data_IF_313405298733
#
_entry.id   IF_313405298733
#
_cell.length_a   1.000
_cell.length_b   1.000
_cell.length_c   1.000
_cell.angle_alpha   90.00
_cell.angle_beta   90.00
_cell.angle_gamma   90.00
#
_symmetry.space_group_name_H-M   'P 1'
#
loop_
_entity.id
_entity.type
_entity.pdbx_description
1 polymer ?
#
# COMPACT_ATOMS: atom_id res chain seq x y z
N UNK A 1 3.99 4.88 5.20
CA UNK A 1 3.27 6.37 5.65
C UNK A 1 2.94 7.59 4.76
N UNK A 2 3.24 7.88 3.08
CA UNK A 2 2.99 9.24 2.85
C UNK A 2 2.09 8.65 1.82
N UNK A 3 1.67 7.43 1.41
CA UNK A 3 0.44 6.89 0.21
C UNK A 3 -0.88 7.30 1.23
N UNK A 4 -0.86 7.41 2.19
CA UNK A 4 -2.39 7.75 3.26
C UNK A 4 -1.91 9.27 3.12
N UNK A 5 -1.17 9.97 2.84
CA UNK A 5 -1.36 12.16 3.04
C UNK A 5 -1.85 12.58 1.57
N UNK A 6 -1.36 11.41 0.49
CA UNK A 6 -1.60 11.11 -0.64
C UNK A 6 -2.91 10.96 -0.81
N UNK A 7 -3.51 10.12 -0.35
CA UNK A 7 -5.06 9.86 -0.84
C UNK A 7 -5.82 10.89 0.01
N UNK A 8 -5.42 11.34 0.88
CA UNK A 8 -6.38 12.39 2.17
C UNK A 8 -5.81 13.98 1.11
N UNK A 9 -5.17 14.08 0.39
CA UNK A 9 -5.12 15.22 -0.17
C UNK A 9 -5.40 14.98 -1.84
N UNK A 10 -5.67 14.03 -1.97
CA UNK A 10 -6.64 13.69 -3.50
C UNK A 10 -7.95 13.96 -3.13
N UNK A 11 -8.26 13.08 -1.54
CA UNK A 11 -9.78 13.45 -1.78
C UNK A 11 -10.23 14.92 -1.16
N UNK A 12 -9.27 15.95 -0.53
CA UNK A 12 -9.21 17.34 -0.20
C UNK A 12 -9.73 18.05 -1.53
N UNK A 13 -8.93 17.79 -2.62
CA UNK A 13 -9.10 18.09 -4.00
C UNK A 13 -10.26 17.50 -4.89
N UNK A 14 -10.99 16.37 -4.52
CA UNK A 14 -11.94 16.14 -4.96
C UNK A 14 -12.99 16.65 -4.66
N UNK A 15 -12.90 16.95 -3.36
CA UNK A 15 -14.13 17.74 -2.32
C UNK A 15 -14.16 19.60 -3.02
N UNK A 16 -13.01 19.67 -2.97
CA UNK A 16 -12.63 21.46 -3.44
C UNK A 16 -12.76 21.75 -4.73
N UNK A 17 -13.30 20.66 -5.93
CA UNK A 17 -13.65 20.78 -7.03
C UNK A 17 -15.53 20.45 -6.73
N UNK A 18 -15.40 19.44 -6.04
CA UNK A 18 -17.31 18.85 -5.90
C UNK A 18 -17.91 20.83 -5.54
N UNK A 19 -16.93 20.77 -4.71
CA UNK A 19 -17.80 22.65 -3.86
C UNK A 19 -17.59 23.72 -5.31
N UNK A 20 -16.79 23.63 -6.16
CA UNK A 20 -16.72 24.70 -7.37
C UNK A 20 -17.62 24.78 -8.12
N UNK A 21 -18.11 23.52 -8.03
CA UNK A 21 -18.90 22.39 -9.37
C UNK A 21 -18.40 22.46 -10.61
N UNK A 22 -17.12 21.98 -11.01
CA UNK A 22 -16.35 21.86 -11.43
C UNK A 22 -17.08 20.53 -12.79
N UNK A 23 -16.53 20.24 -13.56
CA UNK A 23 -16.98 19.43 -14.99
C UNK A 23 -16.97 18.00 -14.48
N UNK A 24 -17.77 17.03 -14.85
CA UNK A 24 -17.78 15.74 -14.46
C UNK A 24 -16.59 15.09 -14.96
N UNK A 25 -15.51 15.56 -16.17
CA UNK A 25 -14.17 15.20 -16.50
C UNK A 25 -13.16 15.45 -15.49
N UNK A 26 -13.04 16.52 -14.88
CA UNK A 26 -12.46 16.96 -14.21
C UNK A 26 -12.39 16.27 -12.66
N UNK A 27 -13.27 16.12 -12.23
CA UNK A 27 -13.67 14.78 -11.37
C UNK A 27 -13.21 13.21 -11.66
N UNK A 28 -13.44 12.67 -12.78
CA UNK A 28 -13.07 11.42 -12.89
C UNK A 28 -11.76 11.74 -13.18
N UNK A 29 -11.35 12.46 -13.77
CA UNK A 29 -9.70 12.38 -13.67
C UNK A 29 -8.77 12.42 -12.33
N UNK A 30 -9.40 12.98 -11.55
CA UNK A 30 -8.75 12.91 -9.98
C UNK A 30 -9.22 11.67 -9.34
N UNK A 31 -10.41 10.86 -9.75
CA UNK A 31 -10.54 9.70 -9.45
C UNK A 31 -10.52 8.68 -9.86
N UNK A 32 -9.55 8.73 -11.16
CA UNK A 32 -8.35 7.69 -12.31
C UNK A 32 -7.29 7.63 -11.49
N UNK A 33 -6.81 9.44 -11.17
CA UNK A 33 -5.67 9.19 -10.66
C UNK A 33 -5.45 8.59 -9.19
N UNK A 34 -6.08 8.45 -8.23
CA UNK A 34 -6.35 8.07 -6.59
C UNK A 34 -6.27 6.71 -6.99
N UNK A 35 -7.20 6.07 -8.33
CA UNK A 35 -7.19 4.30 -8.14
C UNK A 35 -5.55 3.91 -8.86
N UNK A 36 -5.23 4.73 -9.70
CA UNK A 36 -4.00 4.75 -9.92
C UNK A 36 -3.01 4.24 -9.11
N UNK A 37 -3.16 5.60 -8.22
CA UNK A 37 -1.77 5.62 -6.89
C UNK A 37 -2.27 4.37 -5.97
N UNK A 38 -3.21 3.86 -5.96
CA UNK A 38 -3.90 3.14 -4.94
C UNK A 38 -3.48 1.68 -5.52
N UNK A 39 -3.45 1.14 -7.12
CA UNK A 39 -2.94 -0.11 -7.60
C UNK A 39 -1.38 -0.40 -7.00
N UNK A 40 -1.06 1.21 -7.53
CA UNK A 40 0.87 1.35 -7.52
C UNK A 40 1.05 0.76 -6.01
N UNK A 41 0.76 1.25 -5.11
CA UNK A 41 0.70 1.17 -3.74
C UNK A 41 0.38 -0.57 -3.14
N UNK A 42 -0.78 -0.80 -4.03
CA UNK A 42 -1.19 -2.07 -3.87
C UNK A 42 0.19 -3.18 -4.07
N UNK A 43 0.81 -3.23 -5.05
CA UNK A 43 1.84 -3.69 -6.02
C UNK A 43 2.99 -3.46 -5.05
N UNK A 44 3.06 -2.31 -4.61
CA UNK A 44 4.16 -2.34 -3.33
C UNK A 44 4.89 -2.89 -2.21
N UNK A 45 3.06 -3.01 -1.69
CA UNK A 45 3.10 -3.67 -0.32
C UNK A 45 3.28 -5.33 -0.43
N UNK A 46 2.48 -5.52 -1.77
CA UNK A 46 2.97 -6.94 -2.44
C UNK A 46 4.26 -7.71 -2.26
N UNK A 47 4.83 -6.61 -2.90
CA UNK A 47 6.39 -7.06 -3.11
C UNK A 47 7.28 -6.05 -2.01
N UNK A 48 6.82 -6.02 -0.73
CA UNK A 48 7.83 -5.65 0.54
C UNK A 48 7.40 -6.37 1.72
N UNK A 49 6.53 -7.40 1.39
CA UNK A 49 6.24 -8.35 2.58
C UNK A 49 7.09 -9.93 2.59
N UNK A 50 7.59 -9.98 1.43
CA UNK A 50 8.37 -10.93 1.09
C UNK A 50 9.55 -10.72 1.89
N UNK A 51 10.45 -10.41 1.79
CA UNK A 51 11.71 -10.12 2.34
C UNK A 51 11.43 -10.22 3.78
N UNK A 52 10.42 -10.03 4.35
CA UNK A 52 10.19 -10.08 6.12
C UNK A 52 9.73 -11.49 6.11
N UNK A 53 8.56 -12.21 5.48
CA UNK A 53 8.36 -13.69 5.73
C UNK A 53 9.72 -14.29 5.00
N UNK A 54 10.49 -14.30 4.22
CA UNK A 54 11.53 -15.07 4.13
C UNK A 54 12.86 -14.95 5.31
N UNK A 55 12.62 -14.32 5.55
CA UNK A 55 13.75 -13.38 7.10
C UNK A 55 12.48 -14.28 8.35
N UNK A 56 11.74 -14.46 8.74
CA UNK A 56 10.92 -14.83 8.96
C UNK A 56 10.87 -16.62 8.98
N UNK A 57 10.94 -16.97 7.96
CA UNK A 57 11.06 -18.83 7.45
C UNK A 57 12.80 -18.83 7.88
N UNK A 58 13.78 -18.25 7.73
CA UNK A 58 15.34 -18.64 8.09
C UNK A 58 15.38 -18.22 8.95
N UNK A 59 14.47 -17.54 10.19
CA UNK A 59 14.79 -17.61 11.52
C UNK A 59 13.75 -18.68 12.19
N UNK A 60 12.98 -19.59 11.85
CA UNK A 60 12.27 -20.58 12.39
C UNK A 60 13.07 -21.98 11.23
N UNK A 61 13.64 -22.23 10.27
CA UNK A 61 14.61 -23.25 9.91
C UNK A 61 15.86 -23.37 10.88
N UNK A 62 16.67 -22.25 11.73
CA UNK A 62 17.56 -22.15 12.70
C UNK A 62 17.13 -22.23 14.33
N UNK A 63 15.65 -22.02 14.45
CA UNK A 63 15.13 -22.59 15.37
C UNK A 63 15.31 -23.99 15.70
N UNK A 64 14.38 -24.32 14.15
CA UNK A 64 14.38 -26.02 14.56
C UNK A 64 15.41 -26.68 14.27
N UNK A 65 16.26 -26.17 13.68
CA UNK A 65 17.72 -26.75 13.66
C UNK A 65 18.87 -26.92 14.91
N UNK A 66 18.17 -25.93 15.38
CA UNK A 66 18.51 -25.37 16.61
C UNK A 66 17.96 -26.46 18.32
N UNK A 67 16.79 -26.53 17.87
CA UNK A 67 15.70 -27.71 18.73
C UNK A 67 16.00 -29.12 18.42
N UNK A 68 16.77 -29.89 17.55
CA UNK A 68 17.31 -30.78 17.92
C UNK A 68 17.38 -31.53 19.58
N UNK A 69 16.63 -32.34 20.30
CA UNK A 69 16.40 -32.52 21.22
C UNK A 69 17.69 -33.93 21.25
N UNK A 70 18.52 -33.22 22.25
CA UNK A 70 19.90 -34.15 23.12
C UNK A 70 19.01 -35.00 23.28
N UNK A 71 18.68 -36.61 22.76
CA UNK A 71 18.29 -37.97 23.74
C UNK A 71 19.17 -38.44 24.57
#
# INVERSE_FOLDING_TARGET
MDEARAVMHRLERIAALESEGAGPMQLLAEVRELLREGEAWLQTERAGTGLAADALERCRDAYDAGAVPVV
#
